data_IF_531444843298
#
_entry.id   IF_531444843298
#
_cell.length_a   1.000
_cell.length_b   1.000
_cell.length_c   1.000
_cell.angle_alpha   90.00
_cell.angle_beta   90.00
_cell.angle_gamma   90.00
#
_symmetry.space_group_name_H-M   'P 1'
#
loop_
_entity.id
_entity.type
_entity.pdbx_description
1 polymer ?
#
# COMPACT_ATOMS: atom_id res chain seq x y z
N UNK A 1 -23.57 -4.34 18.94
CA UNK A 1 -22.96 -3.29 18.33
C UNK A 1 -23.66 -3.56 16.53
N UNK A 2 -23.87 -2.73 15.80
CA UNK A 2 -25.02 -2.53 14.60
C UNK A 2 -23.49 -2.00 13.62
N UNK A 3 -23.37 -2.84 12.64
CA UNK A 3 -22.67 -3.10 11.41
C UNK A 3 -23.07 -1.58 10.84
N UNK A 4 -22.36 -0.67 10.51
CA UNK A 4 -22.70 0.15 9.73
C UNK A 4 -22.33 -0.07 8.15
N UNK A 5 -22.82 -0.27 7.31
CA UNK A 5 -21.67 -0.13 6.13
C UNK A 5 -21.45 1.23 5.62
N UNK A 6 -20.74 1.71 4.76
CA UNK A 6 -19.90 2.50 4.11
C UNK A 6 -19.21 2.37 3.00
N UNK A 7 -19.11 3.75 1.81
CA UNK A 7 -18.98 3.42 0.48
C UNK A 7 -18.32 4.70 0.27
N UNK A 8 -17.66 4.68 -1.07
CA UNK A 8 -16.66 5.62 -0.76
C UNK A 8 -16.56 6.84 -0.61
N UNK A 9 -17.60 7.43 -0.57
CA UNK A 9 -18.08 8.97 -0.41
C UNK A 9 -17.76 9.06 1.26
N UNK A 10 -18.17 8.05 2.12
CA UNK A 10 -18.17 8.24 3.65
C UNK A 10 -16.17 8.29 3.59
N UNK A 11 -15.42 7.07 2.63
CA UNK A 11 -14.21 6.68 2.90
C UNK A 11 -13.42 8.39 2.94
N UNK A 12 -14.01 8.85 1.44
CA UNK A 12 -13.10 10.13 1.02
C UNK A 12 -13.47 11.21 1.94
N UNK A 13 -14.82 11.25 2.47
CA UNK A 13 -14.97 12.17 3.59
C UNK A 13 -13.94 12.16 5.02
N UNK A 14 -14.00 11.04 5.20
CA UNK A 14 -13.28 10.71 6.25
C UNK A 14 -11.94 11.26 6.24
N UNK A 15 -11.23 11.04 5.04
CA UNK A 15 -9.94 11.22 5.13
C UNK A 15 -9.44 12.77 4.89
N UNK A 16 -10.82 13.35 4.57
CA UNK A 16 -10.82 15.00 4.41
C UNK A 16 -10.23 15.56 5.97
N UNK A 17 -10.38 15.14 7.43
CA UNK A 17 -10.29 14.95 9.00
C UNK A 17 -8.63 15.67 8.81
N UNK A 18 -7.27 15.12 8.10
CA UNK A 18 -6.34 14.41 7.91
C UNK A 18 -5.71 14.59 9.46
N UNK A 19 -5.70 13.86 9.92
CA UNK A 19 -5.64 13.49 11.38
C UNK A 19 -4.21 13.21 11.32
N UNK A 20 -3.53 12.48 10.51
CA UNK A 20 -2.29 11.99 10.36
C UNK A 20 -1.88 11.63 8.97
N UNK A 21 -0.47 11.61 8.18
CA UNK A 21 -0.50 11.37 7.16
C UNK A 21 0.40 9.46 6.94
N UNK A 22 0.20 9.34 5.76
CA UNK A 22 0.32 7.74 5.61
C UNK A 22 0.77 8.18 4.05
N UNK A 23 2.42 7.06 4.50
CA UNK A 23 2.55 6.64 2.46
C UNK A 23 2.36 5.05 2.39
N UNK A 24 1.67 4.20 1.86
CA UNK A 24 1.40 2.92 1.94
C UNK A 24 2.20 2.41 0.62
N UNK A 25 3.16 1.12 0.86
CA UNK A 25 3.72 0.31 -0.22
C UNK A 25 2.92 -0.70 0.21
N UNK A 26 3.30 -1.51 -1.18
CA UNK A 26 2.41 -3.14 -1.16
C UNK A 26 0.93 -2.66 -1.00
N UNK A 27 0.69 -1.55 -2.09
CA UNK A 27 -1.02 -1.30 -1.64
C UNK A 27 -2.11 -2.14 -2.01
N UNK A 28 -2.20 -2.47 -3.16
CA UNK A 28 -2.67 -3.92 -3.65
C UNK A 28 -3.58 -2.80 -4.11
N UNK A 29 -5.25 -3.30 -4.48
CA UNK A 29 -6.46 -2.66 -4.70
C UNK A 29 -6.53 -1.10 -3.64
N UNK A 30 -6.26 -1.04 -2.68
CA UNK A 30 -6.49 -0.48 -1.74
C UNK A 30 -7.29 -0.45 -0.20
N UNK A 31 -7.13 -1.89 0.02
CA UNK A 31 -7.43 -2.39 1.17
C UNK A 31 -7.45 -1.80 2.18
N UNK A 32 -5.70 -1.62 2.73
CA UNK A 32 -5.47 -0.96 3.95
C UNK A 32 -5.44 0.43 3.94
N UNK A 33 -4.99 1.11 2.62
CA UNK A 33 -5.68 2.29 2.43
C UNK A 33 -6.96 2.48 3.14
N UNK A 34 -7.94 2.43 2.45
CA UNK A 34 -9.57 2.26 3.00
C UNK A 34 -9.06 2.35 4.00
N UNK A 35 -9.11 1.72 5.36
CA UNK A 35 -8.85 1.42 6.70
C UNK A 35 -8.18 2.89 7.16
N UNK A 36 -7.37 3.26 6.80
CA UNK A 36 -6.36 4.61 7.22
C UNK A 36 -7.35 5.83 6.77
N UNK A 37 -7.68 5.53 5.79
CA UNK A 37 -8.80 7.22 5.54
C UNK A 37 -9.98 7.10 6.48
N UNK A 38 -10.60 5.89 6.50
CA UNK A 38 -12.01 5.55 7.36
C UNK A 38 -11.21 6.25 9.09
N UNK A 39 -10.54 5.86 9.10
CA UNK A 39 -9.41 6.30 10.26
C UNK A 39 -9.37 7.95 10.65
N UNK A 40 -9.15 8.55 9.52
CA UNK A 40 -9.45 10.13 9.25
C UNK A 40 -7.82 10.47 8.81
N UNK A 41 -7.28 9.53 8.27
CA UNK A 41 -5.78 9.50 7.57
C UNK A 41 -5.74 9.91 6.08
N UNK A 42 -4.44 11.14 5.74
CA UNK A 42 -4.19 11.68 4.79
C UNK A 42 -2.98 10.29 3.64
N UNK A 43 -3.76 9.53 2.70
CA UNK A 43 -2.44 8.91 2.11
C UNK A 43 -1.94 9.92 1.00
N UNK A 44 -0.70 9.91 1.47
CA UNK A 44 0.05 10.87 0.29
C UNK A 44 0.34 10.30 -1.00
N UNK A 45 0.94 9.29 -1.09
CA UNK A 45 0.80 8.57 -2.09
C UNK A 45 0.65 7.05 -1.64
N UNK A 46 0.87 6.21 -2.73
CA UNK A 46 0.97 4.97 -2.71
C UNK A 46 1.95 3.89 -3.13
N UNK A 47 2.89 3.03 -3.27
CA UNK A 47 3.75 2.22 -4.16
C UNK A 47 2.92 0.87 -4.09
N UNK A 48 2.99 0.62 -5.53
CA UNK A 48 2.37 -0.74 -6.23
C UNK A 48 2.99 -0.72 -7.30
N UNK A 49 3.19 -2.32 -7.87
CA UNK A 49 3.63 -2.10 -8.96
C UNK A 49 3.61 -3.40 -9.89
N UNK A 50 2.23 -4.04 -9.53
CA UNK A 50 1.30 -4.86 -10.06
C UNK A 50 0.05 -4.35 -10.80
N UNK A 51 0.05 -4.18 -11.92
CA UNK A 51 -0.65 -3.61 -12.67
C UNK A 51 -2.22 -3.43 -12.82
N UNK A 52 -2.75 -4.81 -12.56
CA UNK A 52 -3.82 -5.10 -12.51
C UNK A 52 -4.47 -4.17 -10.81
N UNK A 53 -3.49 -4.51 -9.95
CA UNK A 53 -3.68 -3.91 -8.87
C UNK A 53 -3.52 -2.10 -8.77
N UNK A 54 -2.98 -1.21 -9.45
CA UNK A 54 -2.58 -0.16 -9.67
C UNK A 54 -3.98 0.28 -10.58
N UNK A 55 -4.44 -0.58 -11.20
CA UNK A 55 -5.69 -0.37 -11.75
C UNK A 55 -7.15 -0.17 -10.99
N UNK A 56 -6.99 -0.84 -9.99
CA UNK A 56 -8.12 -1.24 -9.33
C UNK A 56 -7.65 -0.02 -7.90
N UNK A 57 -6.61 0.36 -8.25
CA UNK A 57 -6.26 1.51 -6.96
C UNK A 57 -7.13 3.10 -7.55
N UNK A 58 -6.60 2.82 -8.90
CA UNK A 58 -6.70 4.20 -9.20
C UNK A 58 -7.97 4.38 -9.33
N UNK A 59 -8.76 3.24 -9.99
CA UNK A 59 -9.93 3.98 -10.14
C UNK A 59 -10.93 4.10 -8.93
N UNK A 60 -10.59 3.12 -7.82
CA UNK A 60 -11.22 3.88 -6.17
C UNK A 60 -11.09 4.95 -5.61
N UNK A 61 -9.30 5.36 -6.56
CA UNK A 61 -9.08 6.64 -5.34
C UNK A 61 -8.16 7.30 -6.71
N UNK A 62 -8.72 7.84 -7.94
CA UNK A 62 -7.71 8.13 -8.53
C UNK A 62 -7.29 9.60 -8.47
N UNK A 63 -7.54 10.26 -7.40
CA UNK A 63 -6.79 11.67 -6.88
C UNK A 63 -5.03 11.02 -5.82
N UNK A 64 -5.31 9.55 -5.84
CA UNK A 64 -3.91 9.18 -5.05
C UNK A 64 -2.93 9.13 -5.78
N UNK A 65 -1.44 10.13 -5.56
CA UNK A 65 -0.51 9.24 -6.90
C UNK A 65 -0.06 8.15 -6.21
N UNK A 66 0.51 7.15 -7.60
CA UNK A 66 0.78 5.43 -7.44
C UNK A 66 2.08 5.77 -7.34
N UNK A 67 3.03 5.33 -7.26
CA UNK A 67 4.22 5.31 -7.72
C UNK A 67 4.26 3.51 -8.39
N UNK A 68 4.40 3.82 -9.22
CA UNK A 68 4.24 2.26 -10.08
C UNK A 68 5.54 1.23 -10.53
N UNK A 69 6.76 1.60 -9.58
CA UNK A 69 7.88 1.05 -9.56
C UNK A 69 8.19 0.29 -8.73
N UNK A 70 9.00 -0.90 -8.86
CA UNK A 70 9.30 -1.87 -7.78
C UNK A 70 9.71 -0.94 -6.81
N UNK A 71 9.47 -1.33 -5.30
CA UNK A 71 10.01 -0.59 -4.42
C UNK A 71 11.62 -1.04 -4.31
N UNK A 72 12.30 -1.93 -4.63
CA UNK A 72 13.37 -2.15 -4.86
C UNK A 72 14.27 -0.80 -5.02
N UNK A 73 13.45 -0.43 -6.24
CA UNK A 73 14.22 0.74 -6.96
C UNK A 73 13.97 2.56 -6.40
N UNK A 74 13.07 2.77 -6.01
CA UNK A 74 12.51 4.04 -5.17
C UNK A 74 13.64 3.64 -3.59
N UNK A 75 13.66 5.43 -3.46
CA UNK A 75 14.66 5.94 -2.44
C UNK A 75 13.76 6.81 -1.46
N UNK A 76 14.04 7.28 -0.83
CA UNK A 76 14.23 8.09 0.25
C UNK A 76 13.29 9.63 -0.28
N UNK A 77 14.36 9.81 -1.34
CA UNK A 77 14.53 10.96 -2.35
C UNK A 77 12.81 11.17 -3.01
N UNK A 78 12.17 9.81 -3.04
CA UNK A 78 10.79 9.32 -3.73
C UNK A 78 9.96 10.05 -3.21
N UNK A 79 9.59 9.81 -1.70
CA UNK A 79 9.27 10.19 -0.47
C UNK A 79 9.19 11.73 -0.19
N UNK A 80 10.57 12.13 -0.39
CA UNK A 80 10.58 13.44 0.55
C UNK A 80 9.81 15.07 0.26
N UNK A 81 9.50 14.94 -1.25
CA UNK A 81 8.71 16.01 -1.19
C UNK A 81 7.36 15.88 -0.67
N UNK A 82 6.85 14.47 0.32
CA UNK A 82 5.58 14.86 0.36
C UNK A 82 5.23 15.49 1.92
N UNK A 83 6.98 15.79 2.40
CA UNK A 83 6.58 16.26 3.83
C UNK A 83 7.13 15.41 4.71
N UNK A 84 6.41 15.52 5.93
CA UNK A 84 6.35 14.80 7.21
C UNK A 84 5.34 13.72 6.96
N UNK A 85 5.59 12.01 6.96
CA UNK A 85 4.88 11.35 7.01
C UNK A 85 4.75 10.65 8.16
N UNK A 86 3.89 10.02 8.76
CA UNK A 86 3.42 9.76 10.13
C UNK A 86 3.37 8.44 10.03
N UNK A 87 2.84 7.47 9.03
CA UNK A 87 2.79 6.08 8.99
C UNK A 87 3.13 6.33 7.83
N UNK A 88 4.35 4.94 7.50
CA UNK A 88 5.39 4.12 6.57
C UNK A 88 4.65 2.84 6.54
N UNK A 89 3.83 2.45 5.85
CA UNK A 89 3.01 1.23 5.89
C UNK A 89 3.88 0.28 4.63
N UNK A 90 4.04 -0.92 5.11
CA UNK A 90 4.24 -2.43 3.98
C UNK A 90 3.94 -3.33 4.11
N UNK A 91 3.68 -4.11 3.69
CA UNK A 91 2.86 -5.66 3.68
C UNK A 91 3.23 -6.27 2.44
N UNK A 92 4.60 -6.85 2.72
CA UNK A 92 5.00 -7.46 1.57
C UNK A 92 4.31 -8.69 1.09
N UNK A 93 4.35 -9.48 0.18
CA UNK A 93 3.63 -10.94 0.01
C UNK A 93 4.43 -11.77 0.53
N UNK A 94 3.11 -12.55 1.23
CA UNK A 94 3.84 -13.40 2.11
C UNK A 94 4.15 -14.78 2.13
N UNK A 95 3.80 -14.79 0.27
CA UNK A 95 4.40 -16.16 0.03
C UNK A 95 5.74 -16.15 -0.07
N UNK A 96 6.65 -15.25 -0.54
CA UNK A 96 7.96 -15.00 -0.69
C UNK A 96 8.61 -15.36 1.33
N UNK A 97 7.80 -15.12 2.43
CA UNK A 97 8.44 -15.36 3.42
C UNK A 97 8.30 -16.24 4.34
N UNK A 98 6.98 -16.67 3.66
CA UNK A 98 6.58 -17.75 4.82
C UNK A 98 6.65 -19.70 4.34
N UNK A 99 6.68 -20.43 5.24
CA UNK A 99 6.88 -21.63 5.21
C UNK A 99 6.24 -22.12 3.71
N UNK A 100 4.81 -21.69 3.67
CA UNK A 100 4.34 -22.65 2.61
C UNK A 100 4.85 -21.82 1.18
N UNK A 101 4.97 -20.62 1.17
CA UNK A 101 5.76 -19.81 0.19
C UNK A 101 6.98 -20.44 -0.26
N UNK A 102 7.85 -20.72 1.25
CA UNK A 102 9.23 -21.19 0.56
C UNK A 102 8.95 -22.54 -0.09
N UNK A 103 8.23 -23.20 0.16
CA UNK A 103 7.61 -24.85 -0.12
C UNK A 103 7.59 -24.83 -1.77
N UNK A 104 6.60 -24.24 -1.83
CA UNK A 104 6.24 -23.45 -3.18
C UNK A 104 6.91 -23.28 -4.63
N UNK A 105 8.24 -22.32 -3.97
CA UNK A 105 9.11 -21.62 -4.49
C UNK A 105 10.29 -22.81 -4.49
N UNK A 106 10.41 -23.53 -3.47
CA UNK A 106 11.41 -24.24 -3.54
C UNK A 106 13.70 -23.64 -2.94
N UNK A 107 13.40 -24.72 -3.52
CA UNK A 107 14.97 -24.32 -3.89
C UNK A 107 15.60 -23.86 -5.29
N UNK A 108 14.38 -23.28 -5.84
CA UNK A 108 14.32 -22.75 -7.14
C UNK A 108 14.00 -21.04 -7.23
N UNK A 109 13.66 -21.06 -5.97
CA UNK A 109 13.39 -19.68 -5.87
C UNK A 109 14.77 -19.25 -5.45
N UNK A 110 15.22 -18.16 -6.30
CA UNK A 110 15.92 -17.29 -6.12
C UNK A 110 16.43 -15.98 -5.79
N UNK A 111 16.38 -15.55 -4.65
CA UNK A 111 16.85 -14.47 -3.94
C UNK A 111 15.03 -13.66 -4.15
N UNK A 112 14.23 -14.87 -4.09
CA UNK A 112 12.93 -13.55 -3.98
C UNK A 112 12.68 -14.03 -2.17
N UNK A 113 12.35 -12.73 -1.63
CA UNK A 113 11.83 -12.48 -0.60
C UNK A 113 13.64 -13.03 0.80
N UNK A 114 14.61 -13.03 -0.24
CA UNK A 114 15.36 -13.38 0.64
C UNK A 114 16.60 -12.08 0.44
N UNK A 115 17.18 -12.30 1.19
CA UNK A 115 18.29 -11.41 1.35
C UNK A 115 19.59 -11.74 1.27
N UNK A 116 19.91 -13.28 0.36
CA UNK A 116 21.26 -13.50 -0.12
C UNK A 116 21.82 -12.89 -1.20
N UNK A 117 21.19 -11.99 -1.60
CA UNK A 117 21.60 -11.71 -2.84
C UNK A 117 22.16 -10.12 -2.39
#
# INVERSE_FOLDING_TARGET
MIYKPYNLKDVVKASEQNKFTVVSTFAGGGGSSTGYRLAGGKILCVNEFVKEAINTYKENYPDTPVLPDDIKTLSEKDFSKYGEIDIFDGSPPCSAFSVSGAMVQGKHSKGWGQTKN
#
